data_IF_958181116796
#
_entry.id   IF_958181116796
#
_cell.length_a   1.000
_cell.length_b   1.000
_cell.length_c   1.000
_cell.angle_alpha   90.00
_cell.angle_beta   90.00
_cell.angle_gamma   90.00
#
_symmetry.space_group_name_H-M   'P 1'
#
loop_
_entity.id
_entity.type
_entity.pdbx_description
1 polymer ?
#
# COMPACT_ATOMS: atom_id res chain seq x y z
N UNK A 1 28.88 -23.59 33.67
CA UNK A 1 29.04 -21.70 33.40
C UNK A 1 29.15 -21.56 32.47
N UNK A 2 28.29 -21.35 31.58
CA UNK A 2 28.09 -20.39 30.25
C UNK A 2 27.10 -19.37 30.56
N UNK A 3 27.34 -18.29 30.34
CA UNK A 3 26.96 -16.83 30.79
C UNK A 3 25.30 -16.39 30.13
N UNK A 4 24.61 -15.59 30.83
CA UNK A 4 23.58 -15.02 29.91
C UNK A 4 23.97 -13.83 29.22
N UNK A 5 23.51 -13.48 28.13
CA UNK A 5 22.76 -12.26 28.33
C UNK A 5 22.71 -11.62 26.70
N UNK A 6 22.04 -11.89 25.82
CA UNK A 6 21.06 -10.93 25.22
C UNK A 6 20.18 -10.87 24.60
N UNK A 7 18.76 -10.57 24.39
CA UNK A 7 17.77 -10.07 23.63
C UNK A 7 18.31 -9.71 22.09
N UNK A 8 18.02 -10.90 20.95
CA UNK A 8 18.62 -10.39 19.61
C UNK A 8 17.30 -11.42 19.02
N UNK A 9 15.80 -11.03 18.87
CA UNK A 9 14.80 -12.08 18.95
C UNK A 9 15.03 -11.67 17.47
N UNK A 10 15.81 -12.07 16.54
CA UNK A 10 15.58 -11.73 14.83
C UNK A 10 14.44 -12.47 14.20
N UNK A 11 13.08 -11.20 14.47
CA UNK A 11 12.19 -10.95 13.69
C UNK A 11 12.26 -11.78 12.30
N UNK A 12 11.44 -12.77 11.65
CA UNK A 12 11.17 -12.44 10.30
C UNK A 12 10.39 -11.50 9.89
N UNK A 13 10.43 -11.18 8.57
CA UNK A 13 10.22 -9.93 7.42
C UNK A 13 8.89 -9.82 7.63
N UNK A 14 7.68 -11.47 8.30
CA UNK A 14 6.64 -11.58 8.42
C UNK A 14 6.09 -11.11 9.42
N UNK A 15 6.59 -11.25 10.82
CA UNK A 15 6.85 -10.89 11.92
C UNK A 15 6.31 -9.36 12.01
N UNK A 16 8.25 -8.64 11.08
CA UNK A 16 7.89 -7.68 11.46
C UNK A 16 6.55 -6.77 10.68
N UNK A 17 6.25 -7.40 9.75
CA UNK A 17 4.93 -6.68 8.57
C UNK A 17 4.30 -6.78 9.92
N UNK A 18 3.41 -7.88 10.84
CA UNK A 18 2.14 -7.46 11.30
C UNK A 18 2.52 -6.94 12.96
N UNK A 19 3.51 -6.90 13.22
CA UNK A 19 4.10 -5.68 14.17
C UNK A 19 3.53 -4.16 13.61
N UNK A 20 4.31 -4.13 12.94
CA UNK A 20 4.17 -1.96 11.89
C UNK A 20 2.45 -2.70 11.56
N UNK A 21 1.87 -3.46 10.78
CA UNK A 21 0.46 -3.32 10.47
C UNK A 21 -0.55 -2.92 12.08
N UNK A 22 -0.20 -3.66 13.18
CA UNK A 22 -0.85 -3.14 14.25
C UNK A 22 -0.22 -2.26 14.68
N UNK A 23 1.13 -1.54 15.20
CA UNK A 23 1.18 -0.22 15.14
C UNK A 23 0.38 0.90 14.36
N UNK A 24 0.44 0.62 12.86
CA UNK A 24 -0.64 1.96 11.99
C UNK A 24 -1.69 1.89 12.38
N UNK A 25 -2.44 0.52 12.55
CA UNK A 25 -4.08 0.52 12.87
C UNK A 25 -4.02 0.93 14.45
N UNK A 26 -3.30 0.69 15.79
CA UNK A 26 -3.85 1.44 16.90
C UNK A 26 -3.41 2.39 16.94
N UNK A 27 -2.81 3.18 16.11
CA UNK A 27 -2.77 5.02 15.68
C UNK A 27 -4.20 5.29 16.14
N UNK A 28 -4.96 4.89 14.98
CA UNK A 28 -6.54 5.00 14.59
C UNK A 28 -6.58 6.06 13.53
N UNK A 29 -5.12 6.92 12.87
CA UNK A 29 -4.91 7.26 12.14
C UNK A 29 -4.94 7.18 11.16
N UNK A 30 -4.30 5.40 10.79
CA UNK A 30 -4.52 4.86 9.70
C UNK A 30 -5.62 4.03 9.41
N UNK A 31 -6.40 3.92 8.00
CA UNK A 31 -6.88 2.13 7.49
C UNK A 31 -6.34 1.72 6.16
N UNK A 32 -6.98 0.51 6.37
CA UNK A 32 -6.26 -0.40 5.20
C UNK A 32 -7.75 -0.57 4.52
N UNK A 33 -7.63 0.41 3.33
CA UNK A 33 -8.60 0.38 1.90
C UNK A 33 -8.40 -0.82 1.12
N UNK A 34 -9.81 -1.29 0.54
CA UNK A 34 -9.53 -2.16 -0.42
C UNK A 34 -10.11 -1.30 -2.01
N UNK A 35 -9.67 -1.74 -2.77
CA UNK A 35 -10.25 -1.08 -4.44
C UNK A 35 -9.47 -1.94 -5.66
N UNK A 36 -9.41 -0.89 -6.27
CA UNK A 36 -9.06 -1.44 -7.86
C UNK A 36 -7.90 -0.34 -8.46
N UNK A 37 -7.08 -1.13 -9.03
CA UNK A 37 -5.90 -0.45 -9.81
C UNK A 37 -5.68 -0.54 -10.83
N UNK A 38 -5.35 0.09 -12.18
CA UNK A 38 -5.64 0.14 -13.59
C UNK A 38 -4.19 -0.28 -14.07
N UNK A 39 -3.45 -0.78 -14.38
CA UNK A 39 -1.90 -0.97 -14.82
C UNK A 39 -1.84 -0.23 -16.41
N UNK A 40 -2.04 1.03 -16.24
CA UNK A 40 -1.66 1.89 -17.78
C UNK A 40 -0.82 1.82 -18.02
N UNK A 41 0.30 1.39 -18.12
CA UNK A 41 1.61 0.62 -18.81
C UNK A 41 1.61 -0.23 -19.79
N UNK A 42 0.61 -1.34 -19.40
CA UNK A 42 0.44 -1.86 -19.78
C UNK A 42 -0.80 -1.84 -20.97
N UNK A 43 -1.57 -0.84 -20.42
CA UNK A 43 -2.86 -0.30 -21.12
C UNK A 43 -2.14 0.56 -22.44
N UNK A 44 -1.02 1.20 -22.25
CA UNK A 44 -0.56 2.33 -23.25
C UNK A 44 0.87 1.84 -23.15
N UNK A 45 1.31 0.84 -23.51
CA UNK A 45 2.86 0.41 -23.66
C UNK A 45 3.61 1.53 -24.80
N UNK A 46 2.78 2.71 -25.58
CA UNK A 46 3.65 3.30 -26.68
C UNK A 46 3.23 4.97 -25.89
N UNK A 47 3.07 4.93 -24.69
CA UNK A 47 2.60 6.30 -24.24
C UNK A 47 2.16 7.11 -24.92
N UNK A 48 1.05 6.76 -25.75
CA UNK A 48 0.01 7.54 -26.60
C UNK A 48 -0.97 8.98 -25.26
N UNK A 49 -1.23 10.10 -25.86
CA UNK A 49 -2.05 10.76 -25.57
C UNK A 49 -3.26 11.01 -24.97
N UNK A 50 -3.80 9.85 -26.08
CA UNK A 50 -5.19 9.08 -26.27
C UNK A 50 -5.38 8.32 -26.91
N UNK A 51 -6.12 7.01 -25.82
CA UNK A 51 -6.19 5.46 -26.28
C UNK A 51 -7.56 5.36 -26.20
N UNK A 52 -8.31 4.81 -27.65
CA UNK A 52 -9.31 4.44 -27.78
C UNK A 52 -9.51 2.93 -27.63
N UNK A 53 -11.22 2.42 -26.77
CA UNK A 53 -11.02 1.57 -26.73
C UNK A 53 -12.17 0.59 -27.12
N UNK A 54 -12.46 -0.32 -27.72
CA UNK A 54 -13.18 -1.38 -27.95
C UNK A 54 -14.37 -1.91 -26.96
N UNK A 55 -15.47 -1.09 -26.67
CA UNK A 55 -16.44 -2.20 -25.63
C UNK A 55 -17.82 -1.19 -25.15
N UNK A 56 -18.83 -1.71 -24.89
CA UNK A 56 -19.64 -0.99 -24.67
C UNK A 56 -20.13 -0.20 -23.70
N UNK A 57 -18.92 -0.39 -22.42
CA UNK A 57 -18.97 0.21 -21.39
C UNK A 57 -17.36 0.58 -20.96
N UNK A 58 -16.79 1.16 -20.36
CA UNK A 58 -15.57 1.49 -19.58
C UNK A 58 -14.83 0.27 -19.07
N UNK A 59 -15.78 -0.49 -18.15
CA UNK A 59 -15.57 -1.42 -17.31
C UNK A 59 -15.01 -2.38 -18.05
N UNK A 60 -15.77 -2.72 -19.39
CA UNK A 60 -15.03 -3.91 -20.59
C UNK A 60 -14.18 -3.66 -21.08
N UNK A 61 -13.82 -2.24 -21.40
CA UNK A 61 -12.71 -1.75 -22.08
C UNK A 61 -11.33 -2.03 -21.24
N UNK A 62 -11.61 -1.72 -19.56
CA UNK A 62 -10.38 -1.90 -19.22
C UNK A 62 -10.38 -3.40 -18.65
N UNK A 63 -11.23 -4.35 -18.30
CA UNK A 63 -11.43 -5.38 -17.51
C UNK A 63 -9.69 -5.78 -16.89
N UNK A 64 -9.24 -6.16 -18.83
CA UNK A 64 -7.92 -6.92 -18.75
C UNK A 64 -6.72 -6.41 -17.90
N UNK A 65 -6.54 -5.06 -17.43
CA UNK A 65 -5.75 -4.15 -16.74
C UNK A 65 -6.31 -3.38 -15.13
N UNK A 66 -7.19 -4.26 -14.87
CA UNK A 66 -7.96 -3.60 -13.94
C UNK A 66 -7.43 -5.06 -12.95
N UNK A 67 -6.59 -4.90 -11.70
CA UNK A 67 -6.57 -5.75 -10.67
C UNK A 67 -7.33 -5.04 -8.61
N UNK A 68 -7.70 -6.12 -8.24
CA UNK A 68 -8.13 -5.86 -6.41
C UNK A 68 -6.85 -5.75 -6.39
N UNK A 69 -6.57 -4.70 -5.33
CA UNK A 69 -5.49 -4.00 -4.42
C UNK A 69 -6.48 -3.67 -3.58
N UNK A 70 -4.43 -3.20 -2.72
CA UNK A 70 -5.28 -3.04 -1.04
C UNK A 70 -4.06 -1.59 -0.93
N UNK A 71 -4.94 -0.52 0.06
CA UNK A 71 -3.94 0.45 0.31
C UNK A 71 -4.38 0.83 1.06
N UNK A 72 -3.13 1.94 2.18
CA UNK A 72 -3.47 2.70 3.30
C UNK A 72 -3.55 4.09 3.32
N UNK A 73 -4.41 4.42 4.04
CA UNK A 73 -4.99 5.97 3.92
C UNK A 73 -4.30 6.34 5.67
N UNK A 74 -4.30 7.73 5.14
CA UNK A 74 -4.08 8.41 6.63
C UNK A 74 -4.70 9.63 6.64
N UNK A 75 -5.72 9.66 7.51
CA UNK A 75 -6.51 11.04 7.35
C UNK A 75 -6.41 11.70 8.42
N UNK A 76 -5.41 12.09 9.83
CA UNK A 76 -5.48 13.32 10.44
C UNK A 76 -4.79 14.87 9.56
N UNK A 77 -4.50 14.87 8.25
CA UNK A 77 -4.02 15.67 8.04
C UNK A 77 -5.19 16.55 7.41
N UNK A 78 -4.83 17.53 6.68
CA UNK A 78 -5.32 18.44 5.80
C UNK A 78 -6.20 18.34 4.30
N UNK A 79 -5.98 16.64 4.24
CA UNK A 79 -6.37 16.02 2.96
C UNK A 79 -5.77 14.52 3.53
N UNK A 80 -6.65 13.49 2.69
CA UNK A 80 -6.28 12.09 2.63
C UNK A 80 -5.29 11.64 2.15
N UNK A 81 -4.33 11.41 2.45
CA UNK A 81 -2.47 10.46 1.88
C UNK A 81 -2.98 8.98 1.96
N UNK A 82 -2.66 8.59 0.40
CA UNK A 82 -3.36 7.29 0.13
C UNK A 82 -1.51 6.47 -0.44
N UNK A 83 -1.64 5.38 0.17
CA UNK A 83 -0.64 5.05 -0.15
C UNK A 83 -0.78 3.38 -0.75
N UNK A 84 -0.10 2.57 -1.46
CA UNK A 84 -0.19 1.81 -2.09
C UNK A 84 0.69 0.72 -1.33
N UNK A 85 1.62 0.50 -1.42
CA UNK A 85 3.03 -0.19 -0.68
C UNK A 85 2.80 0.43 1.06
N UNK A 86 2.95 -0.93 1.90
CA UNK A 86 2.73 -1.21 3.30
C UNK A 86 4.17 -0.43 4.05
N UNK A 87 5.21 -0.44 3.45
CA UNK A 87 6.28 -0.45 3.57
C UNK A 87 6.05 1.55 3.79
N UNK A 88 5.97 1.95 2.58
CA UNK A 88 6.08 3.65 2.43
C UNK A 88 4.93 4.12 3.25
N UNK A 89 3.78 3.84 3.88
CA UNK A 89 2.83 3.85 4.79
C UNK A 89 3.38 3.62 6.24
N UNK A 90 4.46 2.87 6.58
CA UNK A 90 5.43 2.48 7.68
C UNK A 90 6.09 3.81 8.06
N UNK A 91 7.19 3.96 6.90
CA UNK A 91 8.66 4.70 6.67
C UNK A 91 7.50 6.60 6.92
N UNK A 92 6.50 6.68 6.63
CA UNK A 92 6.03 7.77 6.63
C UNK A 92 5.35 8.45 7.95
N UNK A 93 4.34 7.42 8.69
CA UNK A 93 4.08 7.00 9.85
C UNK A 93 5.31 7.42 10.68
N UNK A 94 5.99 6.86 10.56
CA UNK A 94 7.85 7.16 11.44
C UNK A 94 8.49 8.40 11.09
N UNK A 95 8.52 9.28 10.30
CA UNK A 95 8.63 10.17 9.88
C UNK A 95 7.74 11.39 10.20
N UNK A 96 6.44 11.09 10.65
CA UNK A 96 5.47 12.14 11.13
C UNK A 96 5.67 12.63 12.63
N UNK A 97 6.16 11.31 12.92
CA UNK A 97 6.12 11.68 14.78
C UNK A 97 7.86 12.19 14.97
N UNK A 98 8.68 12.28 14.35
CA UNK A 98 9.80 13.14 14.59
C UNK A 98 9.52 15.19 14.31
#
# INVERSE_FOLDING_TARGET
MKKMGSHGDEYTCEECREIAENVLLSSGDWERLEGWAINTQEMNPEEYEEIFWEGKKLEEAISDYVRKTFWWSYKPSDGEQVFEEFWDAVKYHEESKE
#
